data_IF_285783525051
#
_entry.id   IF_285783525051
#
_cell.length_a   1.000
_cell.length_b   1.000
_cell.length_c   1.000
_cell.angle_alpha   90.00
_cell.angle_beta   90.00
_cell.angle_gamma   90.00
#
_symmetry.space_group_name_H-M   'P 1'
#
loop_
_entity.id
_entity.type
_entity.pdbx_description
1 polymer ?
#
# COMPACT_ATOMS: atom_id res chain seq x y z
N UNK A 1 36.99 -21.75 -17.42
CA UNK A 1 36.04 -20.29 -17.80
C UNK A 1 34.70 -20.47 -17.09
N UNK A 2 34.61 -19.85 -15.67
CA UNK A 2 33.35 -20.16 -15.22
C UNK A 2 32.26 -18.96 -15.54
N UNK A 3 31.24 -19.82 -15.85
CA UNK A 3 30.63 -18.26 -16.33
C UNK A 3 29.70 -18.34 -15.20
N UNK A 4 29.63 -16.49 -14.49
CA UNK A 4 29.18 -16.32 -13.46
C UNK A 4 27.28 -16.17 -13.91
N UNK A 5 26.83 -16.87 -13.24
CA UNK A 5 24.90 -16.36 -14.02
C UNK A 5 24.47 -15.47 -12.81
N UNK A 6 24.58 -14.45 -14.09
CA UNK A 6 23.81 -12.78 -13.52
C UNK A 6 22.48 -13.44 -13.23
N UNK A 7 21.84 -13.66 -12.02
CA UNK A 7 20.68 -13.85 -11.38
C UNK A 7 20.36 -12.02 -11.90
N UNK A 8 19.26 -11.80 -12.29
CA UNK A 8 18.39 -11.15 -12.44
C UNK A 8 17.09 -10.50 -11.61
N UNK A 9 17.30 -9.57 -10.99
CA UNK A 9 16.40 -9.79 -9.78
C UNK A 9 14.79 -9.17 -10.37
N UNK A 10 14.38 -10.57 -10.41
CA UNK A 10 12.66 -10.47 -10.55
C UNK A 10 12.07 -9.46 -9.29
N UNK A 11 11.62 -8.64 -9.53
CA UNK A 11 10.78 -8.55 -8.09
C UNK A 11 9.30 -9.58 -8.07
N UNK A 12 9.41 -10.30 -6.93
CA UNK A 12 8.99 -11.25 -6.62
C UNK A 12 6.85 -11.55 -7.17
N UNK A 13 6.83 -10.24 -7.52
CA UNK A 13 5.46 -9.64 -7.92
C UNK A 13 4.90 -10.04 -9.58
N UNK A 14 5.56 -10.61 -10.12
CA UNK A 14 5.75 -11.63 -11.48
C UNK A 14 5.20 -12.66 -11.15
N UNK A 15 3.80 -12.45 -10.29
CA UNK A 15 2.53 -13.42 -10.49
C UNK A 15 2.36 -13.19 -11.97
N UNK A 16 2.43 -14.78 -12.85
CA UNK A 16 1.74 -14.90 -14.39
C UNK A 16 0.63 -13.97 -14.83
N UNK A 17 0.16 -12.93 -13.75
CA UNK A 17 -1.10 -12.21 -14.15
C UNK A 17 -1.08 -10.54 -14.70
N UNK A 18 0.02 -10.57 -13.99
CA UNK A 18 0.43 -8.54 -14.32
C UNK A 18 1.66 -8.33 -14.37
N UNK A 19 2.10 -8.22 -15.34
CA UNK A 19 3.73 -7.04 -14.87
C UNK A 19 3.64 -5.70 -15.87
N UNK A 20 3.97 -5.12 -14.90
CA UNK A 20 4.07 -4.05 -15.42
C UNK A 20 5.66 -3.50 -16.38
N UNK A 21 5.00 -2.78 -17.46
CA UNK A 21 6.47 -2.56 -17.99
C UNK A 21 7.19 -1.15 -18.09
N UNK A 22 8.08 -1.91 -16.75
CA UNK A 22 8.67 -0.68 -16.40
C UNK A 22 10.22 -0.04 -17.34
N UNK A 23 10.29 1.41 -17.48
CA UNK A 23 10.93 1.41 -18.30
C UNK A 23 12.55 2.43 -17.73
N UNK A 24 12.28 2.10 -16.09
CA UNK A 24 13.54 2.39 -15.84
C UNK A 24 14.33 0.90 -15.66
N UNK A 25 15.75 0.98 -15.67
CA UNK A 25 16.62 -0.58 -14.97
C UNK A 25 15.91 -0.93 -13.73
N UNK A 26 15.22 -2.20 -13.91
CA UNK A 26 14.35 -2.84 -12.93
C UNK A 26 15.38 -2.84 -11.50
N UNK A 27 16.68 -3.28 -11.52
CA UNK A 27 17.43 -3.33 -10.45
C UNK A 27 17.57 -1.78 -9.62
N UNK A 28 18.15 -0.67 -10.59
CA UNK A 28 17.72 0.47 -9.61
C UNK A 28 16.55 0.68 -9.18
N UNK A 29 15.25 0.25 -9.26
CA UNK A 29 14.56 0.55 -8.26
C UNK A 29 14.34 -0.23 -7.28
N UNK A 30 15.28 -1.30 -7.12
CA UNK A 30 15.20 -2.11 -5.83
C UNK A 30 16.33 -2.44 -5.20
N UNK A 31 17.29 -1.94 -5.53
CA UNK A 31 19.00 -2.26 -5.20
C UNK A 31 18.73 -1.98 -3.85
N UNK A 32 18.04 -0.67 -3.00
CA UNK A 32 18.17 -0.77 -1.84
C UNK A 32 17.05 -1.04 -0.63
N UNK A 33 16.65 -2.34 -1.48
CA UNK A 33 15.24 -3.00 -0.54
C UNK A 33 16.18 -3.64 0.80
N UNK A 34 17.07 -4.06 0.14
CA UNK A 34 17.38 -5.11 1.34
C UNK A 34 17.93 -4.01 2.79
N UNK A 35 18.92 -3.34 2.62
CA UNK A 35 19.20 -2.28 3.59
C UNK A 35 17.65 -1.63 4.20
N UNK A 36 16.96 -1.48 3.58
CA UNK A 36 15.45 -0.49 3.55
C UNK A 36 14.52 -1.23 4.23
N UNK A 37 14.72 -2.75 4.52
CA UNK A 37 14.15 -3.39 5.15
C UNK A 37 14.77 -3.72 6.62
N UNK A 38 15.52 -3.46 6.90
CA UNK A 38 16.46 -3.39 8.30
C UNK A 38 16.45 -2.31 8.80
N UNK A 39 15.75 -0.69 8.09
CA UNK A 39 15.51 0.23 9.26
C UNK A 39 14.54 0.18 9.74
N UNK A 40 14.09 0.48 11.52
CA UNK A 40 12.98 0.75 11.93
C UNK A 40 11.50 1.40 11.68
N UNK A 41 10.67 0.03 11.53
CA UNK A 41 9.21 0.80 11.21
C UNK A 41 8.34 1.58 12.09
N UNK A 42 8.96 1.62 13.33
CA UNK A 42 8.28 2.51 14.67
C UNK A 42 9.59 2.43 15.26
N UNK A 43 9.11 3.90 16.14
CA UNK A 43 10.03 3.90 17.35
C UNK A 43 9.12 3.10 18.67
N UNK A 44 8.10 2.74 18.41
CA UNK A 44 7.11 1.99 19.74
C UNK A 44 8.18 1.07 20.29
N UNK A 45 8.39 0.88 21.52
CA UNK A 45 9.27 -0.19 21.35
C UNK A 45 8.61 -1.63 21.42
N UNK A 46 9.23 -2.38 21.05
CA UNK A 46 8.72 -3.79 20.70
C UNK A 46 7.80 -4.52 21.98
N UNK A 47 8.32 -4.03 23.22
CA UNK A 47 7.51 -4.72 24.14
C UNK A 47 6.05 -4.11 24.78
N UNK A 48 5.92 -3.02 23.93
CA UNK A 48 4.36 -1.97 23.74
C UNK A 48 3.57 -2.37 22.44
N UNK A 49 4.17 -3.41 21.38
CA UNK A 49 3.23 -3.79 20.84
C UNK A 49 2.26 -4.38 20.79
N UNK A 50 2.27 -5.13 21.58
CA UNK A 50 0.97 -6.30 22.37
C UNK A 50 0.27 -6.54 23.16
N UNK A 51 0.35 -5.08 24.02
CA UNK A 51 0.20 -4.79 25.09
C UNK A 51 -1.60 -4.46 25.22
N UNK A 52 -2.05 -5.08 26.34
CA UNK A 52 -3.69 -5.53 26.34
C UNK A 52 -4.12 -4.26 27.72
N UNK A 53 -5.03 -3.97 27.76
CA UNK A 53 -5.95 -3.57 29.20
C UNK A 53 -6.19 -4.60 29.78
N UNK A 54 -6.94 -4.47 31.22
CA UNK A 54 -7.70 -5.50 31.45
C UNK A 54 -8.68 -6.71 30.96
N UNK A 55 -9.19 -5.76 29.95
CA UNK A 55 -10.36 -6.36 29.17
C UNK A 55 -9.95 -6.73 28.19
N UNK A 56 -8.79 -7.45 27.40
CA UNK A 56 -7.88 -7.62 26.56
C UNK A 56 -7.95 -6.95 25.30
N UNK A 57 -8.40 -5.50 25.40
CA UNK A 57 -7.72 -4.69 24.19
C UNK A 57 -6.34 -4.01 24.26
N UNK A 58 -5.91 -4.13 22.58
CA UNK A 58 -4.81 -3.47 22.62
C UNK A 58 -4.78 -1.96 23.27
N UNK A 59 -3.68 -1.39 23.65
CA UNK A 59 -3.56 -0.62 23.86
C UNK A 59 -3.45 0.69 23.11
N UNK A 60 -2.89 0.34 21.92
CA UNK A 60 -2.72 0.98 20.82
C UNK A 60 -4.29 0.51 19.74
N UNK A 61 -5.60 0.16 20.52
CA UNK A 61 -6.75 0.61 19.55
C UNK A 61 -6.79 -0.63 18.91
N UNK A 62 -5.85 -1.73 18.75
CA UNK A 62 -6.13 -2.40 17.77
C UNK A 62 -5.39 -2.13 16.16
N UNK A 63 -4.64 -0.94 16.37
CA UNK A 63 -3.68 -0.52 15.07
C UNK A 63 -2.55 -0.96 14.74
N UNK A 64 -2.05 -1.01 16.12
CA UNK A 64 -0.84 -1.29 16.08
C UNK A 64 0.67 -0.38 16.31
N UNK A 65 1.60 -0.19 16.10
CA UNK A 65 3.15 0.68 16.34
C UNK A 65 2.77 2.20 15.48
N UNK A 66 3.06 3.19 15.52
CA UNK A 66 3.27 3.83 14.49
C UNK A 66 3.92 4.39 13.82
N UNK A 67 4.13 4.27 12.41
CA UNK A 67 5.26 4.10 11.08
C UNK A 67 6.07 5.86 11.41
N UNK A 68 7.36 5.43 11.80
CA UNK A 68 8.47 6.39 11.40
C UNK A 68 8.12 6.78 10.52
N UNK A 69 8.97 8.05 9.65
CA UNK A 69 9.30 8.92 8.93
C UNK A 69 10.85 7.73 8.16
N UNK A 70 11.02 7.47 7.55
CA UNK A 70 12.28 6.71 6.76
C UNK A 70 13.13 7.79 6.01
N UNK A 71 14.08 7.48 5.69
CA UNK A 71 15.12 7.92 5.28
C UNK A 71 14.70 8.22 3.73
N UNK A 72 14.68 9.38 2.58
CA UNK A 72 14.32 9.13 1.32
C UNK A 72 15.59 8.64 0.55
N UNK A 73 15.61 7.95 -0.46
CA UNK A 73 16.74 6.72 -1.13
C UNK A 73 17.29 8.13 -1.85
N UNK A 74 18.58 7.67 -2.65
CA UNK A 74 19.04 8.45 -3.28
C UNK A 74 18.63 7.61 -4.97
N UNK A 75 18.99 8.50 -5.96
CA UNK A 75 18.06 7.62 -7.02
C UNK A 75 19.54 7.66 -7.65
N UNK A 76 19.53 6.46 -8.04
CA UNK A 76 20.62 5.69 -9.22
C UNK A 76 20.98 5.92 -10.23
N UNK A 77 22.18 6.92 -10.55
CA UNK A 77 22.72 7.73 -11.89
C UNK A 77 22.18 6.15 -12.75
N UNK A 78 22.77 4.97 -12.72
CA UNK A 78 22.10 4.04 -13.85
C UNK A 78 20.55 3.44 -14.16
N UNK A 79 19.75 4.13 -13.84
CA UNK A 79 18.50 3.90 -13.78
C UNK A 79 18.15 3.95 -15.10
N UNK A 80 18.66 4.05 -15.98
CA UNK A 80 18.18 4.33 -17.74
C UNK A 80 17.11 5.08 -17.69
N UNK A 81 16.17 5.87 -16.69
CA UNK A 81 15.92 6.95 -17.22
C UNK A 81 15.88 7.90 -16.19
N UNK A 82 14.68 9.11 -16.78
CA UNK A 82 14.73 10.29 -16.11
C UNK A 82 14.13 10.07 -14.08
N UNK A 83 14.83 11.08 -13.33
CA UNK A 83 14.45 10.69 -12.11
C UNK A 83 13.09 11.04 -12.04
N UNK A 84 12.05 11.50 -12.32
CA UNK A 84 10.45 11.68 -12.40
C UNK A 84 9.63 10.33 -12.55
N UNK A 85 10.24 9.56 -13.38
CA UNK A 85 10.21 7.96 -13.78
C UNK A 85 10.35 7.38 -12.95
N UNK A 86 11.52 6.93 -12.84
CA UNK A 86 12.39 6.40 -11.71
C UNK A 86 11.26 6.19 -10.10
N UNK A 87 10.83 8.13 -9.42
CA UNK A 87 10.35 7.50 -8.64
C UNK A 87 8.93 7.37 -8.42
N UNK A 88 8.32 7.53 -10.02
CA UNK A 88 6.46 6.86 -10.66
C UNK A 88 6.90 5.53 -10.47
N UNK A 89 8.11 4.88 -10.88
CA UNK A 89 8.24 3.40 -10.74
C UNK A 89 8.49 2.76 -9.64
N UNK A 90 9.29 3.12 -9.30
CA UNK A 90 9.54 3.07 -7.46
C UNK A 90 8.68 2.43 -6.82
N UNK A 91 7.50 3.57 -6.71
CA UNK A 91 6.05 3.50 -6.06
C UNK A 91 5.75 2.72 -6.59
N UNK A 92 5.21 2.01 -7.84
CA UNK A 92 5.17 0.98 -8.07
C UNK A 92 5.81 -0.57 -7.90
N UNK A 93 7.19 -0.63 -7.86
CA UNK A 93 7.91 -1.62 -7.70
C UNK A 93 7.09 -1.86 -6.13
N UNK A 94 7.27 -0.73 -5.35
CA UNK A 94 7.40 -0.87 -3.43
C UNK A 94 5.95 -1.93 -3.64
N UNK A 95 5.16 -1.25 -4.92
CA UNK A 95 3.06 -1.38 -4.06
C UNK A 95 3.06 -2.46 -5.06
N UNK A 96 3.53 -3.28 -5.65
CA UNK A 96 3.93 -4.80 -5.80
C UNK A 96 4.86 -5.33 -5.40
N UNK A 97 5.64 -5.50 -4.12
CA UNK A 97 6.75 -5.80 -3.71
C UNK A 97 5.24 -6.74 -2.37
N UNK A 98 4.38 -6.35 -1.64
CA UNK A 98 3.41 -6.32 -1.18
C UNK A 98 1.90 -7.27 -1.76
N UNK A 99 1.86 -7.72 -2.85
CA UNK A 99 1.20 -8.14 -3.70
C UNK A 99 0.59 -9.40 -2.74
N UNK A 100 -0.45 -9.46 -2.22
CA UNK A 100 -0.81 -10.92 -1.34
C UNK A 100 -1.61 -12.03 -2.75
N UNK A 101 0.24 -13.23 -2.19
CA UNK A 101 0.05 -14.14 -3.27
C UNK A 101 0.84 -15.35 -2.24
N UNK A 102 0.27 -16.25 -2.71
CA UNK A 102 1.02 -17.68 -1.51
C UNK A 102 2.46 -18.06 -2.33
N UNK A 103 3.24 -17.01 -2.93
CA UNK A 103 4.74 -17.50 -3.38
C UNK A 103 5.37 -15.95 -2.65
N UNK A 104 4.55 -14.86 -2.80
CA UNK A 104 4.66 -13.77 -1.92
C UNK A 104 5.38 -13.78 -0.55
N UNK A 105 6.61 -14.03 0.30
CA UNK A 105 6.30 -13.95 1.87
C UNK A 105 6.35 -12.56 2.29
N UNK A 106 6.15 -11.35 1.74
CA UNK A 106 5.94 -9.93 2.07
C UNK A 106 4.25 -9.89 1.73
N UNK A 107 3.71 -10.71 1.01
CA UNK A 107 2.36 -10.22 1.19
C UNK A 107 1.56 -9.91 1.43
N UNK A 108 0.73 -8.95 1.90
CA UNK A 108 -0.28 -8.34 2.74
C UNK A 108 -1.86 -8.36 2.51
N UNK A 109 -2.02 -9.08 3.85
CA UNK A 109 -3.56 -8.66 3.88
C UNK A 109 -4.24 -7.07 4.02
N UNK A 110 -5.70 -7.45 3.93
CA UNK A 110 -6.14 -6.09 4.52
C UNK A 110 -5.92 -5.91 5.88
N UNK A 111 -5.78 -5.48 6.09
CA UNK A 111 -5.70 -4.84 8.38
C UNK A 111 -5.81 -3.63 8.66
N UNK A 112 -6.51 -3.46 9.60
CA UNK A 112 -6.26 -1.96 10.36
C UNK A 112 -4.88 -1.34 11.09
N UNK A 113 -4.16 -1.24 10.13
CA UNK A 113 -2.68 -1.33 10.27
C UNK A 113 -1.91 -0.47 10.36
N UNK A 114 -0.87 0.23 10.61
CA UNK A 114 -0.16 1.33 10.56
C UNK A 114 1.46 0.77 10.07
N UNK A 115 1.29 -0.51 10.61
CA UNK A 115 3.03 -0.63 9.87
C UNK A 115 2.83 -1.96 9.16
N UNK A 116 3.49 -2.59 8.21
CA UNK A 116 3.55 -4.09 7.69
C UNK A 116 3.89 -5.11 8.92
N UNK A 117 4.95 -4.64 9.31
CA UNK A 117 5.93 -5.82 10.57
C UNK A 117 4.96 -5.97 11.84
N UNK A 118 4.01 -5.46 12.16
CA UNK A 118 2.85 -5.64 13.18
C UNK A 118 2.24 -7.15 12.52
N UNK A 119 2.26 -7.71 13.80
CA UNK A 119 1.52 -9.30 13.34
C UNK A 119 1.08 -9.59 14.91
N UNK A 120 -0.27 -8.98 15.50
CA UNK A 120 -1.09 -9.56 16.39
C UNK A 120 -1.15 -10.86 15.86
N UNK A 121 -1.13 -11.90 17.15
CA UNK A 121 -1.35 -13.28 17.21
C UNK A 121 -3.07 -13.76 17.15
N UNK A 122 -3.81 -12.52 17.44
CA UNK A 122 -5.15 -12.82 17.97
C UNK A 122 -5.95 -11.71 16.72
N UNK A 123 -7.08 -11.76 17.01
CA UNK A 123 -8.00 -10.38 16.27
C UNK A 123 -7.85 -9.40 17.36
N UNK A 124 -7.41 -8.18 16.53
CA UNK A 124 -7.30 -6.56 17.09
C UNK A 124 -8.62 -6.42 17.77
N UNK A 125 -9.81 -6.47 17.44
CA UNK A 125 -11.12 -6.25 18.08
C UNK A 125 -12.05 -7.25 17.95
N UNK A 126 -12.70 -7.82 19.35
CA UNK A 126 -13.10 -9.21 19.53
C UNK A 126 -14.51 -8.62 18.98
N UNK A 127 -15.44 -9.34 18.45
CA UNK A 127 -16.58 -8.79 18.09
C UNK A 127 -17.02 -7.85 17.16
N UNK A 128 -16.46 -7.28 16.77
CA UNK A 128 -16.14 -6.64 15.35
C UNK A 128 -16.76 -6.77 14.42
N UNK A 129 -18.26 -6.38 13.91
CA UNK A 129 -18.97 -7.05 12.66
C UNK A 129 -17.85 -6.58 10.95
N UNK A 130 -18.06 -7.47 10.12
CA UNK A 130 -17.23 -8.02 9.04
C UNK A 130 -17.37 -6.84 8.58
N UNK A 131 -16.10 -5.98 8.50
CA UNK A 131 -16.35 -4.48 7.06
C UNK A 131 -15.81 -5.30 6.10
N UNK A 132 -17.56 -5.37 5.41
CA UNK A 132 -16.76 -5.88 3.96
C UNK A 132 -17.99 -5.23 3.19
N UNK A 133 -17.62 -4.26 2.33
CA UNK A 133 -18.42 -3.27 1.66
C UNK A 133 -19.04 -3.68 0.38
N UNK A 134 -18.38 -5.14 0.08
CA UNK A 134 -18.94 -6.30 -1.46
C UNK A 134 -19.83 -6.93 -0.82
N UNK A 135 -20.91 -6.80 -1.36
CA UNK A 135 -21.84 -7.77 -1.37
C UNK A 135 -22.13 -9.10 -1.78
N UNK A 136 -21.01 -9.18 -2.52
CA UNK A 136 -21.01 -10.90 -3.39
C UNK A 136 -19.69 -11.57 -2.37
N UNK A 137 -19.14 -11.33 -1.44
CA UNK A 137 -18.35 -11.83 -0.67
C UNK A 137 -18.59 -12.69 0.66
N UNK A 138 -18.02 -13.88 1.23
CA UNK A 138 -18.35 -14.24 2.27
C UNK A 138 -18.39 -13.55 3.45
N UNK A 139 -19.42 -13.71 3.94
CA UNK A 139 -19.08 -13.15 5.84
C UNK A 139 -18.06 -13.78 6.39
N UNK A 140 -17.19 -13.34 7.19
CA UNK A 140 -16.33 -14.20 7.96
C UNK A 140 -14.72 -13.56 7.50
N UNK A 141 -14.56 -13.12 6.76
CA UNK A 141 -13.15 -12.08 7.15
C UNK A 141 -13.07 -11.02 7.69
N UNK A 142 -12.87 -10.47 8.32
CA UNK A 142 -12.81 -8.99 8.82
C UNK A 142 -11.54 -8.33 8.46
N UNK A 143 -11.85 -6.81 8.53
CA UNK A 143 -9.83 -6.12 8.44
C UNK A 143 -9.44 -6.28 10.23
N UNK A 144 -10.18 -6.85 11.40
CA UNK A 144 -9.78 -6.88 12.55
C UNK A 144 -9.00 -8.15 12.62
N UNK A 145 -8.62 -9.31 11.65
CA UNK A 145 -8.58 -10.36 11.68
C UNK A 145 -7.09 -10.87 12.02
N UNK A 146 -6.41 -11.77 12.91
CA UNK A 146 -4.51 -11.73 13.24
C UNK A 146 -3.84 -11.87 12.09
N UNK A 147 -2.71 -11.43 12.35
CA UNK A 147 -1.41 -11.56 11.73
C UNK A 147 -1.35 -10.05 10.56
N UNK A 148 -0.62 -10.03 9.53
CA UNK A 148 0.36 -9.06 8.93
C UNK A 148 -0.84 -8.07 7.87
N UNK A 149 -0.85 -6.94 7.87
CA UNK A 149 -1.61 -6.34 6.84
C UNK A 149 -1.88 -5.22 7.43
N UNK A 150 -2.02 -4.38 5.97
CA UNK A 150 -2.29 -3.31 6.18
C UNK A 150 -3.64 -3.08 5.02
N UNK A 151 -4.29 -1.58 5.76
CA UNK A 151 -5.56 -0.93 5.04
C UNK A 151 -5.34 0.00 3.85
N UNK A 152 -6.10 0.09 2.98
CA UNK A 152 -5.75 1.04 1.56
C UNK A 152 -4.87 2.76 1.95
N UNK A 153 -5.51 2.75 2.81
CA UNK A 153 -4.74 4.17 3.05
C UNK A 153 -3.41 4.35 3.92
N UNK A 154 -3.26 3.40 5.50
CA UNK A 154 -2.19 3.02 5.93
C UNK A 154 -1.01 2.38 4.81
N UNK A 155 -1.78 1.50 3.35
CA UNK A 155 -0.91 1.15 2.17
C UNK A 155 -0.13 1.87 1.81
N UNK A 156 -1.09 2.60 0.79
CA UNK A 156 -0.36 3.97 0.69
C UNK A 156 0.92 5.14 1.43
N UNK A 157 0.39 5.23 2.36
CA UNK A 157 1.43 5.71 3.27
C UNK A 157 2.94 5.06 3.56
N UNK A 158 2.19 3.62 3.51
CA UNK A 158 3.70 2.92 3.70
C UNK A 158 4.58 2.80 2.88
N UNK A 159 3.65 2.80 1.68
CA UNK A 159 4.15 2.50 -0.04
C UNK A 159 5.46 4.04 -0.39
N UNK A 160 4.60 4.95 0.00
CA UNK A 160 5.52 6.41 -0.38
C UNK A 160 6.87 6.89 0.81
N UNK A 161 6.30 6.37 2.05
CA UNK A 161 7.46 6.43 2.94
C UNK A 161 8.70 5.85 2.56
N UNK A 162 8.37 4.50 2.54
CA UNK A 162 9.10 2.93 2.24
C UNK A 162 9.67 3.16 0.78
N UNK A 163 9.09 3.61 -0.14
CA UNK A 163 9.89 3.71 -1.66
C UNK A 163 10.22 5.34 -1.40
N UNK A 164 10.04 6.08 -1.30
CA UNK A 164 10.69 7.51 -1.19
C UNK A 164 11.09 8.63 -0.48
N UNK A 165 10.74 8.17 1.70
CA UNK A 165 10.57 8.64 2.52
C UNK A 165 9.82 9.61 2.50
N UNK A 166 8.54 9.65 1.74
CA UNK A 166 7.33 11.01 1.58
C UNK A 166 6.49 10.28 3.13
N UNK A 167 6.36 10.72 4.22
CA UNK A 167 5.08 10.25 4.83
C UNK A 167 4.10 11.14 5.02
N UNK A 168 3.19 10.90 5.23
CA UNK A 168 1.79 10.81 5.09
C UNK A 168 0.83 10.26 5.93
N UNK A 169 -0.14 10.93 7.23
CA UNK A 169 -0.93 10.08 7.65
C UNK A 169 -1.55 8.82 6.79
N UNK A 170 -1.94 7.59 7.49
CA UNK A 170 -2.78 6.49 7.67
C UNK A 170 -4.49 6.69 7.56
N UNK A 171 -4.62 7.92 7.82
CA UNK A 171 -6.28 8.50 7.96
C UNK A 171 -6.82 8.98 6.03
N UNK A 172 -7.72 7.96 5.61
CA UNK A 172 -8.13 8.23 4.35
C UNK A 172 -8.68 9.53 3.98
N UNK A 173 -9.59 10.21 5.10
CA UNK A 173 -10.22 11.65 4.64
C UNK A 173 -9.18 12.31 5.16
N UNK A 174 -8.06 12.23 5.58
CA UNK A 174 -7.19 13.19 5.69
C UNK A 174 -6.18 12.77 4.88
N UNK A 175 -6.39 12.16 3.96
CA UNK A 175 -4.89 11.82 2.97
C UNK A 175 -6.43 12.54 1.35
N UNK A 176 -7.37 12.62 1.36
CA UNK A 176 -8.85 12.76 0.83
C UNK A 176 -8.43 14.58 0.49
N UNK A 177 -8.44 15.00 2.05
CA UNK A 177 -8.64 16.24 1.80
C UNK A 177 -7.25 17.23 1.91
N UNK A 178 -6.22 16.49 1.81
CA UNK A 178 -5.06 16.87 1.74
C UNK A 178 -4.10 17.54 3.22
N UNK A 179 -4.93 16.98 4.11
CA UNK A 179 -3.94 17.60 5.53
C UNK A 179 -3.10 16.54 5.75
N UNK A 180 -3.20 15.13 5.39
CA UNK A 180 -2.56 13.77 6.14
C UNK A 180 -0.82 14.06 6.13
N UNK A 181 -0.47 15.25 5.37
CA UNK A 181 0.95 15.40 5.23
C UNK A 181 1.35 16.20 4.15
N UNK A 182 2.61 15.92 3.19
CA UNK A 182 2.89 16.28 1.75
C UNK A 182 2.38 15.53 0.48
N UNK A 183 1.11 15.53 0.02
CA UNK A 183 0.13 14.78 -0.27
C UNK A 183 0.73 15.55 -2.13
N UNK A 184 1.61 16.95 -2.15
CA UNK A 184 1.80 16.89 -3.57
C UNK A 184 0.45 17.52 -4.44
N UNK A 185 0.11 17.16 -5.60
CA UNK A 185 -0.42 18.39 -6.25
C UNK A 185 -1.78 17.64 -6.28
N UNK A 186 -2.89 18.48 -6.27
CA UNK A 186 -3.76 18.16 -6.35
C UNK A 186 -4.47 17.55 -7.93
N UNK A 187 -4.96 15.86 -8.09
CA UNK A 187 -5.32 15.65 -9.41
C UNK A 187 -7.21 15.49 -9.81
N UNK A 188 -7.78 16.55 -10.42
CA UNK A 188 -8.93 16.60 -10.45
C UNK A 188 -9.75 14.93 -10.53
N UNK A 189 -10.95 14.97 -10.68
CA UNK A 189 -12.00 13.74 -10.63
C UNK A 189 -11.67 13.05 -12.28
N UNK A 190 -11.23 13.81 -13.08
CA UNK A 190 -11.26 13.48 -14.43
C UNK A 190 -9.63 13.20 -14.51
N UNK A 191 -8.58 13.55 -14.12
CA UNK A 191 -7.61 13.22 -14.44
C UNK A 191 -6.76 14.55 -14.90
N UNK A 192 -5.62 14.43 -15.54
CA UNK A 192 -5.26 12.87 -16.14
C UNK A 192 -4.06 12.37 -15.11
N UNK A 193 -4.33 11.33 -14.82
CA UNK A 193 -3.72 10.17 -13.45
C UNK A 193 -2.62 9.91 -14.57
N UNK A 194 -1.53 9.45 -13.44
CA UNK A 194 0.03 9.32 -13.73
C UNK A 194 0.08 7.90 -12.99
N UNK A 195 1.25 7.01 -13.43
CA UNK A 195 1.49 6.10 -12.53
C UNK A 195 2.40 6.73 -11.27
N UNK A 196 1.32 5.94 -10.03
CA UNK A 196 1.71 6.66 -8.70
C UNK A 196 0.82 7.63 -7.86
N UNK A 197 0.01 7.59 -8.64
CA UNK A 197 -1.26 8.77 -8.25
C UNK A 197 -2.22 8.20 -7.31
N UNK A 198 -2.45 9.04 -6.10
CA UNK A 198 -3.65 8.25 -5.30
C UNK A 198 -4.72 8.91 -5.63
N UNK A 199 -5.81 7.73 -6.26
CA UNK A 199 -7.18 7.94 -6.13
C UNK A 199 -8.07 7.55 -5.40
N UNK A 200 -8.84 8.65 -4.82
CA UNK A 200 -9.46 8.57 -3.59
C UNK A 200 -10.91 8.17 -4.13
N UNK A 201 -11.74 7.14 -3.68
CA UNK A 201 -13.06 6.68 -3.47
C UNK A 201 -14.08 6.90 -3.17
N UNK A 202 -15.53 6.96 -3.26
CA UNK A 202 -16.24 7.38 -2.36
C UNK A 202 -17.38 5.86 -2.32
N UNK A 203 -18.11 5.56 -1.02
CA UNK A 203 -18.61 4.65 -0.97
C UNK A 203 -19.97 4.47 -1.62
N UNK A 204 -20.34 3.11 -2.32
CA UNK A 204 -21.78 3.75 -2.60
C UNK A 204 -22.64 4.75 -2.12
N UNK A 205 -23.32 5.15 -2.81
CA UNK A 205 -24.41 6.50 -2.16
C UNK A 205 -23.79 7.64 -1.67
N UNK A 206 -22.35 8.00 -1.58
CA UNK A 206 -22.22 9.40 -0.69
C UNK A 206 -20.95 9.70 -1.41
N UNK A 207 -21.03 10.56 -2.77
CA UNK A 207 -20.20 11.03 -3.61
C UNK A 207 -19.78 12.20 -3.01
N UNK A 208 -19.52 12.61 -1.83
CA UNK A 208 -18.38 14.00 -1.11
C UNK A 208 -17.49 13.02 -0.37
N UNK A 209 -17.57 12.29 0.27
CA UNK A 209 -16.75 11.09 1.36
C UNK A 209 -15.86 10.00 0.81
N UNK A 210 -14.30 10.50 0.88
CA UNK A 210 -13.55 9.31 0.32
C UNK A 210 -13.77 7.89 1.65
N UNK A 211 -13.96 6.50 1.20
CA UNK A 211 -13.92 5.62 1.79
C UNK A 211 -12.71 4.84 1.95
N UNK A 212 -11.71 4.88 0.62
CA UNK A 212 -10.97 4.16 -0.03
C UNK A 212 -9.76 4.85 -0.97
N UNK A 213 -8.44 4.62 -0.84
CA UNK A 213 -7.87 5.06 -1.66
C UNK A 213 -7.31 3.67 -2.38
N UNK A 214 -6.50 4.09 -3.55
CA UNK A 214 -5.78 3.41 -4.78
C UNK A 214 -4.37 3.73 -5.57
N UNK A 215 -3.58 3.14 -5.11
CA UNK A 215 -2.17 3.82 -6.14
C UNK A 215 -2.42 3.42 -8.09
N UNK A 216 -2.75 4.43 -8.51
CA UNK A 216 -3.31 4.92 -10.33
C UNK A 216 -1.55 3.75 -10.38
N UNK A 217 -2.30 3.07 -11.77
CA UNK A 217 -1.04 1.85 -12.03
C UNK A 217 -1.48 2.62 -13.99
N UNK A 218 -2.38 2.37 -14.08
CA UNK A 218 -2.40 2.85 -15.92
C UNK A 218 -4.17 3.11 -16.08
N UNK A 219 -4.40 3.38 -16.94
CA UNK A 219 -5.62 3.30 -17.29
C UNK A 219 -6.94 1.79 -17.15
N UNK A 220 -6.23 1.07 -17.32
CA UNK A 220 -7.05 -0.56 -16.80
C UNK A 220 -6.46 -1.06 -15.65
N UNK A 221 -5.70 -0.47 -14.97
CA UNK A 221 -5.38 -0.92 -13.80
C UNK A 221 -5.11 0.08 -12.68
N UNK A 222 -5.24 -0.67 -11.15
CA UNK A 222 -4.74 0.23 -10.00
C UNK A 222 -4.22 -0.96 -9.02
N UNK A 223 -3.76 -0.60 -7.77
CA UNK A 223 -3.12 -1.94 -6.65
C UNK A 223 -3.78 -0.60 -5.26
N UNK A 224 -4.16 -1.05 -4.95
CA UNK A 224 -4.77 -1.40 -3.43
C UNK A 224 -4.69 -1.80 -2.38
N UNK A 225 -5.33 -1.86 -0.93
CA UNK A 225 -5.79 -3.32 -0.15
C UNK A 225 -6.78 -3.17 0.05
N UNK A 226 -7.89 -4.35 0.09
CA UNK A 226 -9.14 -4.69 0.41
C UNK A 226 -9.48 -5.71 0.73
N UNK A 227 -10.02 -5.93 1.59
CA UNK A 227 -10.66 -6.86 2.50
C UNK A 227 -10.86 -8.43 1.27
N UNK A 228 -12.31 -8.11 0.22
CA UNK A 228 -12.15 -8.54 -0.94
C UNK A 228 -12.83 -7.96 -1.72
N UNK A 229 -12.42 -7.56 -3.14
CA UNK A 229 -12.52 -6.99 -4.40
C UNK A 229 -12.19 -8.53 -5.83
N UNK A 230 -13.14 -7.94 -6.53
CA UNK A 230 -13.06 -8.90 -7.56
C UNK A 230 -12.31 -10.29 -7.61
N UNK A 231 -12.87 -10.95 -6.31
CA UNK A 231 -12.33 -11.98 -6.19
C UNK A 231 -10.91 -12.54 -5.32
N UNK A 232 -10.44 -11.15 -4.90
CA UNK A 232 -9.12 -11.19 -4.14
C UNK A 232 -8.54 -10.33 -3.36
N UNK A 233 -7.60 -11.02 -2.26
CA UNK A 233 -7.48 -10.45 -0.98
C UNK A 233 -6.47 -9.57 -0.60
N UNK A 234 -6.67 -9.11 0.28
CA UNK A 234 -5.65 -7.94 0.57
C UNK A 234 -4.90 -7.14 -0.27
N UNK A 235 -3.33 -6.54 -0.66
CA UNK A 235 -3.03 -5.78 -1.81
C UNK A 235 -3.06 -6.53 -2.78
N UNK A 236 -3.50 -6.39 -4.23
CA UNK A 236 -3.61 -6.37 -5.25
C UNK A 236 -3.44 -5.69 -6.44
N UNK A 237 -3.04 -6.10 -7.46
CA UNK A 237 -3.28 -5.57 -8.60
C UNK A 237 -4.33 -5.35 -9.06
N UNK A 238 -5.69 -4.71 -9.68
CA UNK A 238 -7.00 -5.07 -9.93
C UNK A 238 -6.89 -4.36 -11.15
N UNK A 239 -8.09 -4.73 -11.85
CA UNK A 239 -8.60 -4.17 -12.80
C UNK A 239 -9.37 -2.23 -12.56
N UNK A 240 -9.19 -1.75 -13.42
CA UNK A 240 -9.62 -0.27 -12.94
C UNK A 240 -10.95 -0.29 -13.45
N UNK A 241 -12.10 -0.86 -12.75
CA UNK A 241 -13.59 -0.89 -14.00
C UNK A 241 -14.41 -1.44 -12.85
N UNK A 242 -16.28 -0.70 -13.26
CA UNK A 242 -16.59 -0.69 -12.15
C UNK A 242 -16.81 0.54 -11.07
N UNK A 243 -16.87 0.18 -10.10
CA UNK A 243 -16.93 1.12 -8.74
C UNK A 243 -15.03 1.62 -8.93
N UNK A 244 -14.22 0.75 -8.94
CA UNK A 244 -12.71 1.75 -8.99
C UNK A 244 -12.59 2.96 -10.33
N UNK A 245 -13.70 3.05 -10.96
CA UNK A 245 -13.81 3.88 -12.41
C UNK A 245 -14.68 5.29 -11.65
N UNK A 246 -15.66 4.45 -11.53
CA UNK A 246 -17.32 5.71 -11.32
C UNK A 246 -17.28 6.24 -10.09
N UNK A 247 -16.25 6.11 -8.87
CA UNK A 247 -16.76 5.96 -7.69
C UNK A 247 -15.44 7.24 -7.42
N UNK A 248 -14.91 7.66 -8.13
CA UNK A 248 -13.71 8.68 -7.87
C UNK A 248 -14.17 10.14 -8.03
N UNK A 249 -13.38 10.57 -6.73
CA UNK A 249 -13.31 11.87 -6.12
C UNK A 249 -12.58 12.85 -6.83
N UNK A 250 -11.18 12.12 -7.42
CA UNK A 250 -10.10 13.19 -7.77
C UNK A 250 -8.52 12.32 -6.77
N UNK A 251 -7.71 13.05 -6.67
CA UNK A 251 -6.69 12.55 -6.27
C UNK A 251 -5.17 13.77 -5.98
N UNK A 252 -4.51 12.75 -5.10
CA UNK A 252 -3.17 13.63 -5.32
C UNK A 252 -2.14 13.02 -5.87
N UNK A 253 -1.40 13.89 -6.26
CA UNK A 253 0.26 13.60 -7.10
C UNK A 253 1.44 13.80 -6.12
N UNK A 254 2.28 12.80 -5.03
CA UNK A 254 2.73 13.19 -4.06
C UNK A 254 4.15 13.19 -4.76
N UNK A 255 4.64 13.20 -5.93
CA UNK A 255 5.79 13.00 -6.98
C UNK A 255 5.12 13.84 -8.44
N UNK A 256 6.13 14.59 -8.62
CA UNK A 256 6.14 15.59 -9.84
C UNK A 256 6.95 14.30 -11.22
#
# INVERSE_FOLDING_TARGET
MIAISLAGGRSHADNDEFAYPFACDKASLTADFASRDGLPQTQDPPGDWYRMDADGHYLNRGWGPRSVALPPPDIPQDARCDASTWRRERVLAVALRYVYSPGNPLGLQYRHHHIPGWQPPTSTYAGALGENPDPDAPQGLTAWDPGRGLDCSNFTAWVYNYGLGIKFGGDVHEQADGTAGPMGRRVPQEGPFRPGDLIYLHPNGDASRASHVVIYVDDGHIIDSRVNAQNRLGVQVRNRSGWYREAVLGGWRPID
#
